data_IF_618209522722
#
_entry.id   IF_618209522722
#
_cell.length_a   1.000
_cell.length_b   1.000
_cell.length_c   1.000
_cell.angle_alpha   90.00
_cell.angle_beta   90.00
_cell.angle_gamma   90.00
#
_symmetry.space_group_name_H-M   'P 1'
#
loop_
_entity.id
_entity.type
_entity.pdbx_description
1 polymer ?
#
# COMPACT_ATOMS: atom_id res chain seq x y z
N UNK A 1 17.27 -10.31 -27.86
CA UNK A 1 17.44 -8.91 -27.77
C UNK A 1 17.34 -8.70 -26.25
N UNK A 2 18.15 -7.96 -25.94
CA UNK A 2 18.08 -8.07 -23.99
C UNK A 2 16.37 -7.70 -23.37
N UNK A 3 15.70 -7.95 -22.81
CA UNK A 3 14.51 -7.53 -22.43
C UNK A 3 14.85 -6.17 -21.54
N UNK A 4 13.99 -5.03 -22.44
CA UNK A 4 13.59 -3.97 -21.40
C UNK A 4 14.29 -3.92 -19.67
N UNK A 5 14.76 -3.19 -19.53
CA UNK A 5 15.01 -3.04 -18.09
C UNK A 5 14.33 -2.16 -17.27
N UNK A 6 12.90 -2.60 -16.73
CA UNK A 6 12.16 -1.64 -15.89
C UNK A 6 12.50 -0.52 -14.74
N UNK A 7 11.95 0.95 -15.26
CA UNK A 7 12.59 1.92 -14.75
C UNK A 7 13.87 2.81 -15.34
N UNK A 8 14.11 2.05 -16.10
CA UNK A 8 15.54 2.53 -17.21
C UNK A 8 15.53 3.58 -18.29
N UNK A 9 15.33 4.39 -18.56
CA UNK A 9 14.77 4.56 -19.87
C UNK A 9 16.14 4.60 -21.32
N UNK A 10 15.75 3.55 -22.41
CA UNK A 10 16.01 3.05 -23.20
C UNK A 10 16.86 3.84 -23.62
N UNK A 11 16.64 5.00 -24.21
CA UNK A 11 17.97 5.91 -25.02
C UNK A 11 18.91 6.47 -24.37
N UNK A 12 18.75 7.26 -22.52
CA UNK A 12 19.40 7.96 -22.16
C UNK A 12 20.36 6.70 -20.85
N UNK A 13 19.81 5.67 -21.10
CA UNK A 13 20.00 4.80 -19.74
C UNK A 13 19.85 5.27 -18.49
N UNK A 14 19.40 6.25 -17.73
CA UNK A 14 19.15 7.05 -16.76
C UNK A 14 17.77 6.49 -16.19
N UNK A 15 17.44 6.64 -14.67
CA UNK A 15 16.51 6.26 -14.35
C UNK A 15 15.52 7.14 -15.03
N UNK A 16 13.96 6.62 -15.07
CA UNK A 16 12.75 6.96 -15.31
C UNK A 16 11.53 7.45 -13.77
N UNK A 17 12.08 8.49 -13.56
CA UNK A 17 11.71 8.79 -12.43
C UNK A 17 10.12 9.03 -13.05
N UNK A 18 9.46 9.27 -13.68
CA UNK A 18 8.09 9.47 -13.93
C UNK A 18 7.29 8.00 -14.25
N UNK A 19 7.87 6.82 -14.71
CA UNK A 19 7.67 5.49 -14.65
C UNK A 19 7.58 5.16 -13.10
N UNK A 20 8.38 5.29 -12.46
CA UNK A 20 8.51 5.32 -10.95
C UNK A 20 7.16 5.68 -10.29
N UNK A 21 7.28 7.14 -10.05
CA UNK A 21 5.86 7.95 -9.47
C UNK A 21 4.69 7.38 -10.27
N UNK A 22 4.40 6.92 -11.43
CA UNK A 22 3.01 6.53 -11.70
C UNK A 22 2.95 5.40 -11.58
N UNK A 23 3.84 3.87 -11.09
CA UNK A 23 3.98 2.80 -10.77
C UNK A 23 3.26 3.32 -8.64
N UNK A 24 3.78 4.17 -8.23
CA UNK A 24 3.73 4.60 -6.56
C UNK A 24 2.33 5.07 -6.24
N UNK A 25 1.72 5.92 -7.57
CA UNK A 25 0.44 6.35 -7.57
C UNK A 25 -0.73 5.52 -6.87
N UNK A 26 -0.91 4.28 -7.82
CA UNK A 26 -1.64 3.13 -7.37
C UNK A 26 -1.25 2.66 -6.01
N UNK A 27 -0.20 2.06 -5.55
CA UNK A 27 0.18 1.63 -4.50
C UNK A 27 -0.23 2.22 -3.59
N UNK A 28 0.34 3.51 -3.57
CA UNK A 28 -0.73 4.97 -2.24
C UNK A 28 -1.79 5.02 -2.49
N UNK A 29 -2.54 4.77 -3.66
CA UNK A 29 -4.19 4.48 -3.41
C UNK A 29 -4.70 3.07 -2.01
N UNK A 30 -4.07 2.76 -2.82
CA UNK A 30 -4.01 1.13 -2.09
C UNK A 30 -4.54 1.47 -0.53
N UNK A 31 -2.98 1.75 -0.18
CA UNK A 31 -2.43 2.09 1.09
C UNK A 31 -3.48 2.61 1.70
N UNK A 32 -3.68 4.00 1.21
CA UNK A 32 -4.26 4.99 1.80
C UNK A 32 -6.05 4.49 2.62
N UNK A 33 -6.64 3.50 1.05
CA UNK A 33 -8.04 2.94 1.69
C UNK A 33 -7.66 2.03 3.11
N UNK A 34 -7.11 1.34 2.77
CA UNK A 34 -6.81 0.09 4.10
C UNK A 34 -6.58 1.62 5.58
N UNK A 35 -5.44 2.58 5.41
CA UNK A 35 -5.48 3.63 6.27
C UNK A 35 -6.25 4.37 6.87
N UNK A 36 -7.02 4.92 6.04
CA UNK A 36 -8.24 5.71 5.97
C UNK A 36 -9.44 4.65 6.65
N UNK A 37 -9.79 3.37 6.57
CA UNK A 37 -11.02 2.63 6.76
C UNK A 37 -10.51 2.48 8.13
N UNK A 38 -9.03 2.03 8.37
CA UNK A 38 -8.59 2.14 9.99
C UNK A 38 -8.76 3.04 11.04
N UNK A 39 -8.73 4.21 10.52
CA UNK A 39 -8.41 5.74 11.31
C UNK A 39 -9.65 6.00 12.33
N UNK A 40 -11.25 6.03 11.86
CA UNK A 40 -11.70 5.87 12.32
C UNK A 40 -12.21 4.76 13.50
N UNK A 41 -12.00 3.69 13.88
CA UNK A 41 -11.89 2.88 14.71
C UNK A 41 -10.93 2.86 15.76
N UNK A 42 -9.38 3.24 15.27
CA UNK A 42 -8.30 3.94 16.02
C UNK A 42 -8.89 5.33 17.00
N UNK A 43 -9.37 5.98 16.14
CA UNK A 43 -10.12 7.22 16.96
C UNK A 43 -10.69 7.28 17.63
N UNK A 44 -12.05 6.37 17.73
CA UNK A 44 -12.78 6.18 18.45
C UNK A 44 -11.93 5.52 19.62
N UNK A 45 -11.47 4.42 19.44
CA UNK A 45 -11.12 3.59 20.87
C UNK A 45 -9.59 4.79 21.54
N UNK A 46 -8.47 5.84 21.04
CA UNK A 46 -7.75 6.80 21.53
C UNK A 46 -9.15 7.54 22.30
N UNK A 47 -9.75 8.10 21.82
CA UNK A 47 -10.69 9.36 22.18
C UNK A 47 -11.66 9.20 22.87
N UNK A 48 -12.56 8.06 22.33
CA UNK A 48 -13.72 8.08 22.87
C UNK A 48 -14.08 6.84 23.76
N UNK A 49 -12.92 5.97 23.90
CA UNK A 49 -13.05 4.43 24.64
C UNK A 49 -11.67 4.06 25.14
N UNK A 50 -10.73 5.18 25.74
CA UNK A 50 -9.81 4.73 26.14
C UNK A 50 -9.67 3.72 27.45
N UNK A 51 -8.94 3.08 27.40
CA UNK A 51 -8.77 1.99 28.65
C UNK A 51 -9.54 1.20 28.91
N UNK A 52 -10.87 1.00 27.90
CA UNK A 52 -11.57 0.05 28.13
C UNK A 52 -11.58 -1.38 27.36
N UNK A 53 -12.55 -2.17 27.60
CA UNK A 53 -12.48 -3.44 26.50
C UNK A 53 -12.93 -3.17 25.03
N UNK A 54 -14.41 -2.14 25.34
CA UNK A 54 -14.37 -1.45 23.85
C UNK A 54 -13.63 -1.15 23.15
N UNK A 55 -12.55 -0.36 23.50
CA UNK A 55 -11.58 0.52 23.46
C UNK A 55 -10.30 -0.65 22.44
N UNK A 56 -10.21 -1.62 23.47
CA UNK A 56 -9.38 -2.47 23.07
C UNK A 56 -9.73 -3.30 21.56
N UNK A 57 -10.90 -3.85 22.04
CA UNK A 57 -11.66 -4.17 20.89
C UNK A 57 -11.81 -3.64 19.35
N UNK A 58 -12.11 -2.47 19.90
CA UNK A 58 -11.85 -1.50 18.25
C UNK A 58 -10.46 -1.17 17.45
N UNK A 59 -10.16 -1.70 18.75
CA UNK A 59 -8.34 -1.23 18.37
C UNK A 59 -8.01 -2.36 17.08
N UNK A 60 -8.39 -3.43 17.92
CA UNK A 60 -8.29 -4.92 17.22
C UNK A 60 -8.42 -5.01 15.82
N UNK A 61 -10.13 -4.19 15.67
CA UNK A 61 -10.81 -4.35 14.29
C UNK A 61 -9.60 -3.12 13.46
N UNK A 62 -8.86 -2.14 13.82
CA UNK A 62 -8.48 -1.62 13.20
C UNK A 62 -6.91 -2.34 12.90
N UNK A 63 -6.48 -2.63 13.66
CA UNK A 63 -5.47 -3.90 13.50
C UNK A 63 -5.51 -4.78 12.06
N UNK A 64 -6.91 -5.19 12.49
CA UNK A 64 -6.98 -6.45 11.80
C UNK A 64 -7.39 -6.23 10.43
N UNK A 65 -7.92 -4.57 10.20
CA UNK A 65 -7.85 -4.14 8.68
C UNK A 65 -6.04 -3.42 7.91
N UNK A 66 -5.71 -3.05 8.86
CA UNK A 66 -4.52 -2.94 8.59
C UNK A 66 -3.65 -3.92 7.92
N UNK A 67 -3.46 -5.33 8.62
CA UNK A 67 -3.03 -6.61 8.49
C UNK A 67 -3.70 -7.17 7.16
N UNK A 68 -5.15 -7.20 6.77
CA UNK A 68 -6.09 -7.39 5.91
C UNK A 68 -5.07 -6.49 4.60
N UNK A 69 -5.10 -4.98 4.68
CA UNK A 69 -4.75 -4.64 3.59
C UNK A 69 -2.82 -4.75 3.19
N UNK A 70 -2.17 -4.72 3.99
CA UNK A 70 -0.77 -5.18 4.31
C UNK A 70 -0.74 -6.42 3.07
N UNK A 71 -1.64 -7.46 3.43
CA UNK A 71 -1.66 -8.52 2.88
C UNK A 71 -2.08 -8.24 0.58
N UNK A 72 -3.41 -7.26 0.62
CA UNK A 72 -3.47 -6.99 -0.45
C UNK A 72 -2.82 -6.27 -1.26
N UNK A 73 -1.61 -5.24 -0.42
CA UNK A 73 -0.90 -4.28 -1.04
C UNK A 73 0.52 -5.06 -1.38
N UNK A 74 0.63 -6.09 -0.47
CA UNK A 74 2.23 -6.93 -1.25
C UNK A 74 1.62 -7.31 -2.10
N UNK A 75 0.34 -8.49 -2.07
CA UNK A 75 -0.09 -9.38 -3.49
C UNK A 75 -0.24 -8.29 -5.19
N UNK A 76 -0.60 -6.85 -4.78
CA UNK A 76 -0.55 -5.85 -5.97
C UNK A 76 0.92 -5.81 -6.15
N UNK A 77 1.89 -5.45 -5.05
CA UNK A 77 2.88 -5.34 -5.61
C UNK A 77 3.74 -6.49 -6.47
N UNK A 78 3.53 -7.66 -5.91
CA UNK A 78 3.68 -8.84 -6.66
C UNK A 78 3.59 -8.76 -7.71
N UNK A 79 1.84 -8.75 -8.05
CA UNK A 79 1.52 -8.68 -9.42
C UNK A 79 2.10 -8.16 -10.88
N UNK A 80 2.06 -6.23 -9.61
CA UNK A 80 2.87 -5.35 -10.86
C UNK A 80 4.36 -5.85 -10.85
N UNK A 81 4.91 -6.13 -10.00
CA UNK A 81 6.45 -7.03 -10.76
C UNK A 81 6.51 -7.51 -11.45
N UNK A 82 5.28 -8.87 -11.49
CA UNK A 82 5.70 -9.67 -13.05
C UNK A 82 5.05 -8.90 -13.85
N UNK A 83 4.28 -8.25 -13.71
CA UNK A 83 3.73 -7.58 -15.40
C UNK A 83 4.94 -7.06 -15.60
N UNK A 84 5.55 -6.10 -14.93
CA UNK A 84 7.05 -5.13 -15.03
C UNK A 84 7.64 -5.58 -15.60
N UNK A 85 8.16 -7.30 -15.14
CA UNK A 85 9.27 -7.46 -15.58
C UNK A 85 9.26 -8.74 -16.77
N UNK A 86 7.59 -8.71 -17.67
CA UNK A 86 6.80 -9.46 -18.84
C UNK A 86 6.88 -8.65 -20.15
N UNK A 87 7.06 -6.88 -19.88
CA UNK A 87 7.01 -6.24 -20.66
C UNK A 87 8.52 -5.97 -21.27
#
# INVERSE_FOLDING_TARGET
MSPPRPFINPATGELDTTQILSEAVPLAKLIGVFVAGSLPLYAIAIFGAENSALGALLALFGDFILAVGAGVVLMYVIARGIRLAGE
#
